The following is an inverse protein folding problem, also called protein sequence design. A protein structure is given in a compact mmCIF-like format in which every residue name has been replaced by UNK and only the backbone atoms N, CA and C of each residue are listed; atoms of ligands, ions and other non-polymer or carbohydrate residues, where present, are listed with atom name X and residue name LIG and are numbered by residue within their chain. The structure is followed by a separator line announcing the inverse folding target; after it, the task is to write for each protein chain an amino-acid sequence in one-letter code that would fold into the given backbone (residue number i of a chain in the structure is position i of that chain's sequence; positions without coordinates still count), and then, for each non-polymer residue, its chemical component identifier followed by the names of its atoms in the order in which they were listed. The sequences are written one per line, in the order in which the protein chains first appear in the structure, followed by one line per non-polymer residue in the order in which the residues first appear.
data_IF_334077493802
#
_entry.id   IF_334077493802
#
_cell.length_a   1.000
_cell.length_b   1.000
_cell.length_c   1.000
_cell.angle_alpha   90.00
_cell.angle_beta   90.00
_cell.angle_gamma   90.00
#
_symmetry.space_group_name_H-M   'P 1'
#
loop_
_entity.id
_entity.type
_entity.pdbx_description
1 polymer ?
#
# COMPACT_ATOMS: atom_id res chain seq x y z
N UNK A 1 5.72 12.64 -1.47
CA UNK A 1 4.32 12.31 -1.08
C UNK A 1 4.47 13.06 0.62
N UNK A 2 4.02 13.93 0.62
CA UNK A 2 3.52 14.12 2.21
C UNK A 2 3.25 12.87 3.36
N UNK A 3 3.94 12.53 4.11
CA UNK A 3 3.91 11.23 4.97
C UNK A 3 2.49 11.87 5.96
N UNK A 4 1.72 10.45 5.19
CA UNK A 4 -0.13 11.12 6.11
C UNK A 4 0.02 9.92 6.98
N UNK A 5 0.58 9.37 7.80
CA UNK A 5 0.37 8.21 8.65
C UNK A 5 2.13 7.04 8.14
N UNK A 6 2.19 7.13 9.30
CA UNK A 6 3.37 5.70 9.62
C UNK A 6 2.79 4.64 8.95
N UNK A 7 4.14 4.13 8.06
CA UNK A 7 3.67 2.99 7.60
C UNK A 7 4.95 2.11 8.02
N UNK A 8 4.71 0.74 7.97
CA UNK A 8 6.01 -0.34 8.65
C UNK A 8 6.42 -1.39 7.91
N UNK A 9 5.44 -1.42 6.39
CA UNK A 9 6.01 -2.42 5.51
C UNK A 9 6.29 -1.85 4.50
N UNK A 10 7.81 -2.54 3.30
CA UNK A 10 7.99 -2.21 1.77
C UNK A 10 7.46 -3.10 1.15
N UNK A 11 6.82 -2.72 0.18
CA UNK A 11 5.98 -3.54 -0.45
C UNK A 11 6.57 -2.72 -2.51
N UNK A 12 7.15 -3.68 -3.03
CA UNK A 12 7.57 -3.84 -4.45
C UNK A 12 7.17 -4.58 -5.25
N UNK A 13 7.11 -4.47 -6.50
CA UNK A 13 6.68 -4.96 -7.49
C UNK A 13 7.51 -4.88 -8.46
N UNK A 14 8.30 -6.11 -9.28
CA UNK A 14 9.23 -6.40 -10.21
C UNK A 14 9.21 -7.27 -11.36
N UNK A 15 7.98 -6.72 -11.88
CA UNK A 15 7.12 -7.04 -13.54
C UNK A 15 8.27 -6.84 -14.12
N UNK A 16 9.03 -5.71 -14.40
CA UNK A 16 9.38 -5.70 -15.93
C UNK A 16 11.23 -6.23 -15.52
N UNK A 17 11.74 -6.44 -14.27
CA UNK A 17 13.32 -6.74 -14.30
C UNK A 17 12.93 -8.11 -12.73
N UNK A 18 12.80 -9.28 -12.96
CA UNK A 18 12.89 -10.41 -11.66
C UNK A 18 14.06 -9.90 -10.81
N UNK A 19 13.69 -9.71 -9.79
CA UNK A 19 15.02 -9.76 -8.55
C UNK A 19 14.84 -11.00 -8.20
N UNK A 20 16.21 -11.41 -7.90
CA UNK A 20 15.93 -13.27 -7.11
C UNK A 20 16.29 -12.68 -5.59
N UNK A 21 16.00 -13.59 -4.51
CA UNK A 21 16.16 -13.65 -3.35
C UNK A 21 17.88 -13.48 -2.75
N UNK A 22 18.73 -14.25 -3.18
CA UNK A 22 19.90 -13.84 -3.29
C UNK A 22 20.36 -12.41 -3.75
N UNK A 23 20.01 -11.74 -4.44
CA UNK A 23 20.39 -10.15 -4.61
C UNK A 23 19.19 -9.58 -3.80
N UNK A 24 18.25 -9.73 -2.97
CA UNK A 24 17.92 -8.98 -2.66
C UNK A 24 18.36 -9.37 -1.16
N UNK A 25 19.11 -10.33 -0.17
CA UNK A 25 19.99 -10.42 0.60
C UNK A 25 21.05 -10.09 0.70
N UNK A 26 22.25 -9.74 -0.56
CA UNK A 26 22.90 -9.43 -0.88
C UNK A 26 23.09 -7.76 -0.75
N UNK A 27 21.78 -6.88 -1.15
CA UNK A 27 21.51 -5.83 -1.00
C UNK A 27 21.40 -5.60 0.78
N UNK A 28 20.97 -6.29 1.36
CA UNK A 28 20.41 -6.12 2.57
C UNK A 28 21.47 -6.12 3.81
N UNK A 29 22.59 -7.28 3.25
CA UNK A 29 23.65 -7.81 4.19
C UNK A 29 24.66 -6.85 3.92
N UNK A 30 24.63 -5.50 3.19
CA UNK A 30 25.66 -4.50 2.99
C UNK A 30 25.73 -3.90 4.46
N UNK A 31 24.53 -3.74 4.98
CA UNK A 31 24.32 -3.26 6.31
C UNK A 31 24.43 -3.71 7.22
N UNK A 32 25.37 -3.28 7.85
CA UNK A 32 25.62 -4.85 9.24
C UNK A 32 24.43 -4.52 10.60
N UNK A 33 24.02 -3.40 10.51
CA UNK A 33 22.54 -3.28 11.41
C UNK A 33 21.30 -3.71 11.01
N UNK A 34 20.95 -4.55 10.18
CA UNK A 34 20.35 -5.27 9.58
C UNK A 34 20.35 -6.90 9.50
N UNK A 35 19.32 -7.70 9.45
CA UNK A 35 19.63 -9.34 9.86
C UNK A 35 18.51 -9.67 9.19
N UNK A 36 18.44 -10.72 8.06
CA UNK A 36 17.32 -11.02 7.27
C UNK A 36 16.88 -12.70 8.76
N UNK A 37 16.09 -12.52 9.09
CA UNK A 37 15.21 -13.74 10.46
C UNK A 37 14.10 -14.48 10.14
N UNK A 38 13.50 -14.17 9.03
CA UNK A 38 12.65 -14.66 8.01
C UNK A 38 12.33 -14.53 7.05
N UNK A 39 12.39 -15.29 6.15
CA UNK A 39 11.91 -15.05 5.14
C UNK A 39 11.14 -16.20 4.48
N UNK A 40 10.57 -15.94 2.65
CA UNK A 40 9.22 -16.65 1.74
C UNK A 40 10.09 -16.62 0.56
N UNK A 41 9.52 -17.77 -0.06
CA UNK A 41 10.11 -17.03 -1.83
C UNK A 41 8.41 -18.38 -2.18
N UNK A 42 7.89 -17.44 -3.08
CA UNK A 42 7.36 -18.07 -4.55
C UNK A 42 7.09 -17.81 -5.36
N UNK A 43 6.78 -19.00 -6.89
CA UNK A 43 6.81 -18.03 -8.37
C UNK A 43 6.28 -16.73 -8.38
N UNK A 44 5.19 -16.68 -7.21
CA UNK A 44 4.81 -15.10 -6.91
C UNK A 44 5.27 -13.84 -6.46
N UNK A 45 6.44 -14.54 -5.46
CA UNK A 45 6.88 -13.48 -4.59
C UNK A 45 7.68 -13.32 -4.18
N UNK A 46 8.23 -12.70 -3.20
CA UNK A 46 9.75 -12.77 -2.80
C UNK A 46 9.03 -12.08 -0.81
N UNK A 47 9.30 -12.58 0.01
CA UNK A 47 8.50 -12.18 1.17
C UNK A 47 9.77 -12.22 2.44
N UNK A 48 10.31 -11.33 2.73
CA UNK A 48 11.49 -11.18 3.98
C UNK A 48 10.14 -10.80 5.16
N UNK A 49 9.61 -11.81 6.06
CA UNK A 49 8.77 -11.71 6.86
C UNK A 49 9.43 -10.60 8.27
N UNK A 50 10.73 -11.06 8.36
CA UNK A 50 11.54 -10.54 9.43
C UNK A 50 12.72 -9.93 9.25
N UNK A 51 12.71 -8.44 9.03
CA UNK A 51 14.21 -8.00 9.11
C UNK A 51 13.93 -7.36 9.85
N UNK A 52 15.54 -7.90 10.36
CA UNK A 52 15.60 -7.03 12.38
C UNK A 52 16.12 -6.22 12.30
N UNK A 53 16.31 -5.37 12.65
CA UNK A 53 17.16 -4.11 12.65
C UNK A 53 16.69 -3.61 14.57
N UNK A 54 18.30 -3.08 15.26
CA UNK A 54 18.32 -2.42 16.33
C UNK A 54 17.81 -0.82 16.49
N UNK A 55 16.40 -0.97 17.37
CA UNK A 55 16.07 0.35 17.69
C UNK A 55 16.80 1.41 18.14
N UNK A 56 16.51 2.78 18.18
CA UNK A 56 17.43 3.56 18.96
C UNK A 56 17.41 3.28 20.19
N UNK A 57 17.17 2.43 21.24
CA UNK A 57 17.19 2.43 22.30
C UNK A 57 17.54 0.68 22.52
N UNK A 58 18.34 0.50 21.44
CA UNK A 58 19.15 -0.93 21.45
C UNK A 58 18.24 -2.08 21.54
N UNK A 59 16.39 -1.83 21.49
CA UNK A 59 15.68 -3.01 21.52
C UNK A 59 15.83 -3.19 19.98
N UNK A 60 15.27 -4.70 19.89
CA UNK A 60 15.00 -5.38 18.55
C UNK A 60 13.87 -5.10 17.71
N UNK A 61 13.55 -4.69 16.55
CA UNK A 61 12.34 -4.35 16.37
C UNK A 61 12.17 -4.83 14.41
N UNK A 62 11.34 -4.90 13.76
CA UNK A 62 11.41 -5.34 12.59
C UNK A 62 10.45 -4.86 11.52
N UNK A 63 11.30 -4.93 10.36
CA UNK A 63 10.72 -4.92 9.42
C UNK A 63 9.99 -5.64 8.09
N UNK A 64 8.57 -5.47 7.50
CA UNK A 64 8.29 -6.46 6.38
C UNK A 64 8.80 -5.88 5.46
N UNK A 65 9.32 -6.53 4.40
CA UNK A 65 9.96 -6.39 2.83
C UNK A 65 8.49 -7.82 2.27
N UNK A 66 7.69 -7.14 0.80
CA UNK A 66 7.25 -7.57 -0.08
C UNK A 66 7.42 -7.47 -1.45
N UNK A 67 8.03 -8.26 -2.52
CA UNK A 67 8.20 -8.36 -3.78
C UNK A 67 7.40 -8.85 -4.65
N UNK A 68 6.57 -8.30 -4.99
CA UNK A 68 5.79 -9.07 -5.91
C UNK A 68 6.10 -8.83 -7.24
N UNK A 69 5.99 -10.51 -8.24
CA UNK A 69 6.13 -10.40 -9.53
C UNK A 69 4.92 -10.44 -10.50
N UNK A 70 3.83 -10.85 -9.72
CA UNK A 70 2.26 -10.93 -10.34
C UNK A 70 1.32 -9.41 -10.59
N UNK A 71 2.05 -8.82 -9.60
CA UNK A 71 1.07 -7.20 -9.71
C UNK A 71 1.16 -6.36 -10.53
N UNK A 72 0.33 -6.58 -11.51
CA UNK A 72 0.21 -5.89 -12.89
C UNK A 72 -0.08 -4.20 -12.25
N UNK A 73 1.30 -3.71 -12.41
CA UNK A 73 1.34 -2.15 -12.50
C UNK A 73 1.31 -1.55 -14.29
N UNK A 74 0.23 -0.87 -14.27
CA UNK A 74 0.16 0.10 -15.36
C UNK A 74 0.76 0.82 -15.91
N UNK A 75 1.00 1.57 -15.19
CA UNK A 75 1.59 3.26 -15.48
C UNK A 75 2.94 3.01 -15.61
N UNK A 76 3.81 3.61 -15.81
CA UNK A 76 5.54 3.70 -15.95
C UNK A 76 5.45 4.17 -14.21
N UNK A 77 6.85 3.48 -13.56
CA UNK A 77 7.20 4.10 -12.10
C UNK A 77 7.58 6.01 -12.33
N UNK A 78 7.14 6.08 -11.20
CA UNK A 78 7.56 8.00 -11.24
C UNK A 78 8.81 8.18 -10.44
N UNK A 79 9.52 8.52 -10.58
CA UNK A 79 10.87 9.17 -10.15
C UNK A 79 10.48 10.37 -8.88
N UNK A 80 10.58 10.06 -7.81
CA UNK A 80 10.55 11.10 -6.77
C UNK A 80 11.72 11.53 -5.86
N UNK A 81 12.09 12.87 -5.49
CA UNK A 81 12.29 12.75 -4.65
C UNK A 81 12.08 12.53 -3.13
N UNK A 82 13.37 11.82 -2.31
CA UNK A 82 13.13 11.79 -1.15
C UNK A 82 13.81 12.36 0.19
N UNK A 83 13.13 12.62 0.95
CA UNK A 83 14.03 13.79 1.97
C UNK A 83 13.33 13.59 3.10
N UNK A 84 14.11 13.19 4.42
CA UNK A 84 13.31 12.93 5.79
C UNK A 84 14.08 13.66 6.95
N UNK A 85 13.74 13.35 7.74
CA UNK A 85 14.46 14.11 9.38
C UNK A 85 15.91 14.07 9.41
N UNK A 86 16.38 12.85 8.56
CA UNK A 86 17.22 12.18 9.01
C UNK A 86 18.43 12.65 8.43
N UNK A 87 18.38 13.71 7.20
CA UNK A 87 19.04 14.36 6.22
C UNK A 87 18.93 13.41 5.26
N UNK A 88 18.26 11.90 5.01
CA UNK A 88 18.24 11.40 3.85
C UNK A 88 17.69 12.12 2.50
N UNK A 89 18.52 12.28 1.76
CA UNK A 89 18.13 13.10 0.21
C UNK A 89 18.41 12.21 -0.94
N UNK A 90 17.44 11.36 -1.33
CA UNK A 90 17.61 10.28 -2.69
C UNK A 90 16.25 10.35 -3.25
N UNK A 91 17.13 9.82 -4.78
CA UNK A 91 15.88 9.06 -5.47
C UNK A 91 15.15 8.03 -5.30
N UNK A 92 13.67 8.06 -5.36
CA UNK A 92 13.23 7.00 -5.18
C UNK A 92 12.38 6.68 -6.74
N UNK A 93 12.15 4.98 -6.99
CA UNK A 93 11.15 4.82 -8.18
C UNK A 93 9.67 4.66 -7.73
N UNK A 94 8.83 5.10 -7.38
CA UNK A 94 7.20 4.68 -6.98
C UNK A 94 6.14 4.85 -7.67
N UNK A 95 5.14 3.84 -7.66
CA UNK A 95 3.90 3.67 -8.18
C UNK A 95 3.35 5.28 -8.53
N UNK A 96 3.24 5.23 -9.61
CA UNK A 96 1.91 6.42 -9.71
C UNK A 96 0.90 6.29 -8.86
N UNK A 97 0.19 8.25 -8.60
CA UNK A 97 -0.45 8.07 -7.54
C UNK A 97 -1.90 7.96 -8.24
N UNK A 98 -2.33 8.07 -9.36
CA UNK A 98 -3.51 7.23 -9.75
C UNK A 98 -3.58 5.55 -9.64
N UNK A 99 -2.51 5.14 -9.75
CA UNK A 99 -2.29 3.51 -9.79
C UNK A 99 -2.42 2.94 -8.28
N UNK A 100 -1.67 4.20 -7.33
CA UNK A 100 -1.57 3.73 -6.05
C UNK A 100 -3.37 3.58 -5.25
N UNK A 101 -4.15 4.80 -5.65
CA UNK A 101 -5.28 5.25 -5.83
C UNK A 101 -6.44 3.43 -6.05
N UNK A 102 -6.06 3.48 -7.19
CA UNK A 102 -6.66 2.29 -7.67
C UNK A 102 -6.33 1.13 -6.85
N UNK A 103 -4.94 0.96 -6.87
CA UNK A 103 -5.01 -0.28 -5.58
C UNK A 103 -5.66 -0.18 -4.51
N UNK A 104 -6.24 1.52 -3.78
CA UNK A 104 -6.58 1.08 -2.54
C UNK A 104 -7.93 0.92 -2.74
N UNK A 105 -8.39 1.40 -4.10
CA UNK A 105 -9.96 1.23 -4.04
C UNK A 105 -10.21 -0.51 -3.85
N UNK A 106 -9.27 -1.37 -4.97
CA UNK A 106 -9.42 -2.74 -4.94
C UNK A 106 -9.41 -3.18 -3.58
N UNK A 107 -8.12 -2.52 -2.56
CA UNK A 107 -7.91 -3.27 -1.07
C UNK A 107 -9.40 -3.13 -0.56
N UNK A 108 -9.82 -1.83 -0.22
CA UNK A 108 -11.07 -1.30 0.65
C UNK A 108 -12.13 -2.40 0.11
N UNK A 109 -12.48 -2.64 -1.37
CA UNK A 109 -13.23 -3.93 -1.87
C UNK A 109 -12.67 -5.13 -1.37
N UNK A 110 -11.73 -5.47 -1.07
CA UNK A 110 -11.47 -6.96 -0.73
C UNK A 110 -11.15 -7.52 0.95
N UNK A 111 -11.21 -6.11 1.51
CA UNK A 111 -10.57 -6.08 2.99
C UNK A 111 -11.60 -4.92 3.58
N UNK A 112 -11.56 -4.99 4.90
CA UNK A 112 -11.81 -4.32 6.13
C UNK A 112 -11.06 -3.60 6.52
N UNK A 113 -10.66 -2.96 6.28
CA UNK A 113 -9.00 -2.28 7.07
C UNK A 113 -9.51 -0.69 7.22
N UNK A 114 -9.04 -0.41 8.05
CA UNK A 114 -9.67 1.21 8.40
C UNK A 114 -7.97 2.26 7.32
N UNK A 115 -7.03 1.89 7.63
CA UNK A 115 -6.09 2.63 6.63
C UNK A 115 -6.02 2.35 5.45
N UNK A 116 -6.96 1.49 4.91
CA UNK A 116 -7.09 1.92 3.16
C UNK A 116 -8.35 2.29 2.86
N UNK A 117 -9.16 2.95 3.69
CA UNK A 117 -10.16 3.48 3.48
C UNK A 117 -9.65 5.15 4.32
N UNK A 118 -8.70 5.64 5.09
CA UNK A 118 -7.50 6.35 5.44
C UNK A 118 -7.16 6.93 4.25
N UNK A 119 -5.82 6.02 3.33
CA UNK A 119 -5.02 6.46 2.78
C UNK A 119 -6.18 7.15 0.98
N UNK A 120 -6.73 6.16 1.06
CA UNK A 120 -7.87 6.88 0.15
C UNK A 120 -8.32 8.05 -0.11
N UNK A 121 -9.22 8.50 1.06
CA UNK A 121 -9.61 9.76 1.47
C UNK A 121 -8.42 10.90 1.44
N UNK A 122 -7.16 10.11 1.77
CA UNK A 122 -6.21 11.10 2.17
C UNK A 122 -5.70 11.78 0.49
N UNK A 123 -5.15 10.55 -0.30
CA UNK A 123 -4.90 10.86 -1.71
C UNK A 123 -5.98 11.77 -2.42
N UNK A 124 -7.30 11.99 -2.32
CA UNK A 124 -8.70 12.46 -2.52
C UNK A 124 -8.23 14.10 -2.37
N UNK A 125 -8.17 14.10 -0.69
CA UNK A 125 -7.88 15.54 -0.47
C UNK A 125 -6.70 16.47 -0.57
N UNK A 126 -5.54 15.39 -0.79
CA UNK A 126 -4.27 16.37 -0.77
C UNK A 126 -3.95 16.27 -2.56
N UNK A 127 -4.44 15.23 -2.97
CA UNK A 127 -3.31 14.73 -4.47
C UNK A 127 -4.66 15.85 -5.13
N UNK A 128 -5.32 15.80 -5.10
CA UNK A 128 -6.42 16.75 -6.24
C UNK A 128 -6.54 15.95 -7.49
N UNK A 129 -6.37 14.23 -7.27
CA UNK A 129 -6.43 13.01 -8.51
C UNK A 129 -7.98 13.00 -8.82
N UNK A 130 -8.67 12.72 -9.99
CA UNK A 130 -9.67 12.54 -10.80
C UNK A 130 -9.73 11.02 -10.24
N UNK A 131 -10.95 10.50 -9.78
CA UNK A 131 -11.17 9.37 -9.15
C UNK A 131 -11.94 8.23 -10.34
N UNK A 132 -11.92 9.27 -11.66
CA UNK A 132 -12.54 8.62 -12.97
C UNK A 132 -11.20 7.88 -13.50
N UNK A 133 -10.02 8.35 -13.28
CA UNK A 133 -8.94 7.87 -13.81
C UNK A 133 -8.78 6.68 -13.29
N UNK A 134 -8.22 6.67 -11.87
CA UNK A 134 -8.02 5.69 -10.69
C UNK A 134 -9.01 4.53 -11.05
N UNK A 135 -10.07 4.59 -11.31
CA UNK A 135 -11.60 3.85 -11.66
C UNK A 135 -10.93 2.52 -12.82
N UNK A 136 -10.88 3.46 -14.01
CA UNK A 136 -10.03 3.07 -15.56
C UNK A 136 -9.30 1.88 -15.34
N UNK A 137 -8.20 2.15 -14.22
CA UNK A 137 -6.41 1.45 -13.69
C UNK A 137 -7.82 0.03 -13.01
N UNK A 138 -8.40 0.54 -12.05
CA UNK A 138 -8.91 -0.54 -11.29
C UNK A 138 -9.18 -1.82 -12.46
N UNK A 139 -10.36 -0.97 -13.44
CA UNK A 139 -10.47 -2.73 -14.55
C UNK A 139 -9.25 -3.21 -15.36
N UNK A 140 -7.92 -2.86 -15.55
CA UNK A 140 -6.77 -3.11 -15.93
C UNK A 140 -5.95 -4.37 -14.59
N UNK A 141 -6.21 -4.11 -13.42
CA UNK A 141 -6.02 -4.69 -12.39
C UNK A 141 -6.33 -6.55 -12.38
N UNK A 142 -5.53 -7.27 -11.70
CA UNK A 142 -6.32 -8.23 -11.07
C UNK A 142 -7.28 -8.60 -10.02
N UNK A 143 -8.55 -8.78 -10.45
CA UNK A 143 -9.49 -8.83 -9.94
C UNK A 143 -9.80 -10.42 -9.41
N UNK A 144 -9.72 -10.49 -7.89
CA UNK A 144 -10.40 -11.94 -7.14
C UNK A 144 -11.56 -12.12 -6.94
N UNK A 145 -12.02 -11.12 -6.29
CA UNK A 145 -13.43 -10.89 -6.33
C UNK A 145 -14.08 -9.48 -6.99
N UNK A 146 -15.36 -9.64 -6.73
CA UNK A 146 -16.13 -8.33 -7.55
C UNK A 146 -15.84 -7.51 -6.93
N UNK A 147 -15.20 -6.67 -7.23
CA UNK A 147 -15.10 -5.44 -7.20
C UNK A 147 -16.38 -3.94 -7.22
N UNK A 148 -17.18 -4.18 -6.38
CA UNK A 148 -18.01 -2.67 -6.30
C UNK A 148 -18.09 -2.09 -5.41
N UNK A 149 -19.00 -0.68 -5.36
CA UNK A 149 -19.57 0.14 -4.47
C UNK A 149 -19.63 -0.80 -2.50
N UNK A 150 -20.73 -1.41 -3.10
CA UNK A 150 -21.48 -2.13 -2.22
C UNK A 150 -20.19 -2.65 -1.69
N UNK A 151 -19.59 -3.79 -1.89
CA UNK A 151 -18.61 -4.26 -0.83
C UNK A 151 -17.56 -3.63 -0.35
N UNK A 152 -16.80 -2.26 -0.93
CA UNK A 152 -16.49 -1.35 -0.57
C UNK A 152 -17.47 -0.65 1.19
N UNK A 153 -18.46 0.08 0.67
CA UNK A 153 -19.46 0.10 1.80
C UNK A 153 -19.68 -0.94 2.91
N UNK A 154 -19.39 -2.30 2.72
CA UNK A 154 -19.89 -3.19 3.84
C UNK A 154 -18.68 -3.10 4.35
N UNK A 155 -17.43 -3.46 3.65
CA UNK A 155 -16.27 -3.60 4.38
C UNK A 155 -16.07 -2.31 5.09
N UNK A 156 -16.53 -1.11 5.09
CA UNK A 156 -15.97 0.11 5.68
C UNK A 156 -16.85 0.05 6.86
N UNK A 157 -18.36 -0.71 6.86
CA UNK A 157 -18.73 -0.77 8.38
C UNK A 157 -18.13 -1.56 9.63
N UNK A 158 -17.51 -2.56 8.87
CA UNK A 158 -16.59 -3.52 9.98
C UNK A 158 -15.25 -2.86 10.10
N UNK A 159 -14.60 -2.06 9.15
CA UNK A 159 -13.51 -1.36 9.61
C UNK A 159 -13.53 -0.07 10.42
N UNK A 160 -14.88 0.20 10.37
CA UNK A 160 -15.35 1.97 11.12
C UNK A 160 -15.69 1.23 12.52
N UNK A 161 -16.29 -0.20 12.71
CA UNK A 161 -16.36 -1.02 14.33
C UNK A 161 -14.88 -1.03 14.82
N UNK A 162 -13.66 -1.26 14.01
CA UNK A 162 -12.45 -1.55 13.97
C UNK A 162 -11.65 -0.56 14.56
N UNK A 163 -12.30 0.43 14.12
CA UNK A 163 -11.14 1.79 13.82
C UNK A 163 -10.58 2.21 15.13
N UNK A 164 -11.19 2.13 16.19
CA UNK A 164 -10.24 2.11 17.52
C UNK A 164 -9.03 1.54 18.06
N UNK A 165 -9.13 0.24 17.28
CA UNK A 165 -8.26 -0.74 17.94
C UNK A 165 -6.61 0.06 16.70
N UNK A 166 -7.14 -0.34 15.38
CA UNK A 166 -6.05 0.24 14.21
C UNK A 166 -5.46 1.89 14.42
N UNK A 167 -6.60 2.93 14.75
CA UNK A 167 -6.37 4.33 14.88
C UNK A 167 -4.81 4.01 16.20
N UNK A 168 -4.92 3.54 17.23
CA UNK A 168 -4.53 2.98 18.66
C UNK A 168 -2.59 3.03 17.88
N UNK A 169 -2.67 2.26 17.06
CA UNK A 169 -1.56 1.57 16.28
C UNK A 169 -1.15 2.46 15.05
N UNK A 170 -1.77 3.63 14.87
CA UNK A 170 -1.61 4.59 13.74
C UNK A 170 -1.22 5.79 14.32
N UNK A 171 -0.04 6.43 13.66
CA UNK A 171 0.61 8.18 13.81
C UNK A 171 -0.10 8.40 12.15
N UNK A 172 -1.59 9.18 12.31
CA UNK A 172 -1.84 9.57 11.47
C UNK A 172 -1.55 11.28 11.47
N UNK A 173 -1.64 12.16 10.78
CA UNK A 173 -1.01 13.52 10.37
C UNK A 173 -2.78 14.18 10.90
N UNK A 174 -3.86 13.95 10.12
CA UNK A 174 -4.79 14.21 10.57
C UNK A 174 -5.77 13.43 10.72
N UNK A 175 -7.09 13.73 11.60
CA UNK A 175 -8.16 12.90 11.53
C UNK A 175 -9.20 12.92 11.17
N UNK A 176 -9.56 11.81 10.28
CA UNK A 176 -10.74 11.87 9.53
C UNK A 176 -11.90 11.23 10.56
N UNK A 177 -12.81 12.52 10.30
CA UNK A 177 -14.13 11.80 10.94
C UNK A 177 -14.61 10.71 9.55
N UNK A 178 -15.72 9.82 10.41
CA UNK A 178 -16.22 8.83 9.35
C UNK A 178 -17.34 9.33 8.45
N UNK A 179 -17.96 10.73 8.98
CA UNK A 179 -19.18 11.34 7.67
C UNK A 179 -17.88 11.50 6.50
N UNK A 180 -16.77 11.75 6.51
CA UNK A 180 -15.70 12.10 5.54
C UNK A 180 -15.55 11.43 4.63
N UNK A 181 -15.29 10.39 5.33
CA UNK A 181 -14.37 8.54 4.89
C UNK A 181 -16.47 8.63 3.65
N UNK A 182 -17.58 8.38 4.55
CA UNK A 182 -18.49 8.49 3.98
C UNK A 182 -19.11 9.00 2.37
N UNK A 183 -18.49 9.96 2.87
CA UNK A 183 -18.92 11.06 1.60
C UNK A 183 -17.75 10.74 0.16
N UNK A 184 -16.28 9.99 0.75
CA UNK A 184 -15.52 9.74 -0.65
C UNK A 184 -15.77 8.74 -1.46
N UNK A 185 -16.28 7.92 -0.39
CA UNK A 185 -17.05 6.36 -0.82
C UNK A 185 -18.30 6.32 -1.77
N UNK A 186 -19.22 7.33 -1.35
CA UNK A 186 -19.88 7.73 -2.11
C UNK A 186 -19.90 8.73 -3.51
N UNK A 187 -19.17 8.94 -3.52
CA UNK A 187 -18.47 9.29 -5.36
C UNK A 187 -17.79 8.69 -5.93
N UNK A 188 -17.21 7.19 -5.16
CA UNK A 188 -16.78 6.32 -6.45
C UNK A 188 -18.62 5.73 -6.78
N UNK A 189 -18.11 6.35 -8.54
CA UNK A 189 -19.56 5.86 -9.71
C UNK A 189 -19.04 4.78 -10.41
N UNK A 190 -19.04 3.74 -10.05
CA UNK A 190 -18.58 2.77 -11.30
C UNK A 190 -19.65 1.56 -11.18
N UNK A 191 -20.14 0.84 -12.37
CA UNK A 191 -20.41 -0.62 -12.50
C UNK A 191 -19.66 -1.64 -11.64
N UNK A 192 -20.07 -2.25 -11.01
CA UNK A 192 -19.21 -3.79 -10.54
C UNK A 192 -18.50 -4.24 -11.54
N UNK A 193 -16.31 -4.36 -11.32
CA UNK A 193 -15.95 -4.55 -11.98
C UNK A 193 -15.74 -6.56 -11.22
N UNK A 194 -15.95 -6.78 -12.59
CA UNK A 194 -16.39 -8.46 -12.41
C UNK A 194 -14.90 -9.20 -12.00
N UNK A 195 -14.67 -10.37 -11.28
CA UNK A 195 -13.70 -11.59 -11.48
C UNK A 195 -13.59 -11.93 -13.40
N UNK A 196 -12.61 -11.71 -13.82
CA UNK A 196 -12.68 -12.36 -15.19
C UNK A 196 -12.20 -13.88 -14.65
N UNK A 197 -13.47 -14.77 -15.01
CA UNK A 197 -13.60 -16.53 -15.09
C UNK A 197 -12.40 -16.49 -16.47
N UNK A 198 -11.12 -16.86 -15.64
CA UNK A 198 -10.48 -18.01 -16.67
C UNK A 198 -10.67 -19.11 -16.61
#
# INVERSE_FOLDING_TARGET
MPQLRFSEDLDFSSNLKKIELNQLRDILNNYNFLEVKKEYTSSSTIKIEKLQYSGPLGQPNSLKIEVDYLQNVVLPPVEKNYQNSYGINTKVRVMDIREIMAEKIRAMSDRARYRDFYDFVMIVKKMKIEIAESIELVRKKEVRRTISKESILENWKIAKTEKQEDIQNIYCTEILEDGEIEIEINKLDFKPIEKLTK
#
